data_IF_729251735979
#
_entry.id   IF_729251735979
#
_cell.length_a   1.000
_cell.length_b   1.000
_cell.length_c   1.000
_cell.angle_alpha   90.00
_cell.angle_beta   90.00
_cell.angle_gamma   90.00
#
_symmetry.space_group_name_H-M   'P 1'
#
loop_
_entity.id
_entity.type
_entity.pdbx_description
1 polymer ?
#
# COMPACT_ATOMS: atom_id res chain seq x y z
N UNK A 1 8.76 17.18 22.80
CA UNK A 1 9.01 18.54 22.07
C UNK A 1 8.08 18.10 20.66
N UNK A 2 7.42 19.26 20.78
CA UNK A 2 6.47 18.80 19.00
C UNK A 2 7.12 20.34 18.07
N UNK A 3 7.23 20.11 16.71
CA UNK A 3 8.28 20.91 15.75
C UNK A 3 7.34 22.51 15.58
N UNK A 4 8.54 23.26 15.61
CA UNK A 4 7.65 24.75 15.41
C UNK A 4 7.48 24.91 13.45
N UNK A 5 6.62 25.95 13.54
CA UNK A 5 6.32 26.17 12.57
C UNK A 5 6.95 26.44 11.55
N UNK A 6 8.35 26.93 11.37
CA UNK A 6 9.67 26.93 10.59
C UNK A 6 9.69 25.71 10.20
N UNK A 7 10.04 24.91 11.26
CA UNK A 7 10.05 23.48 10.60
C UNK A 7 9.45 22.46 9.83
N UNK A 8 8.11 22.86 10.07
CA UNK A 8 6.93 22.05 9.08
C UNK A 8 6.79 22.76 7.60
N UNK A 9 7.03 24.51 7.74
CA UNK A 9 7.50 25.04 5.83
C UNK A 9 8.51 23.89 5.82
N UNK A 10 10.09 24.09 6.48
CA UNK A 10 11.20 23.49 5.86
C UNK A 10 11.26 22.22 5.35
N UNK A 11 10.23 21.18 6.25
CA UNK A 11 9.63 20.06 6.08
C UNK A 11 8.60 20.24 4.80
N UNK A 12 7.78 20.62 4.59
CA UNK A 12 7.12 20.97 3.19
C UNK A 12 7.94 21.31 2.23
N UNK A 13 8.58 21.89 1.93
CA UNK A 13 9.43 21.91 0.75
C UNK A 13 10.66 20.99 0.67
N UNK A 14 11.01 20.10 1.43
CA UNK A 14 11.66 19.18 1.32
C UNK A 14 10.26 18.33 0.49
N UNK A 15 9.39 17.97 1.16
CA UNK A 15 8.44 17.01 0.24
C UNK A 15 7.87 17.33 -0.92
N UNK A 16 7.77 18.60 -0.91
CA UNK A 16 7.68 19.23 -2.56
C UNK A 16 8.98 18.65 -3.70
N UNK A 17 9.83 18.86 -3.04
CA UNK A 17 11.66 18.01 -3.90
C UNK A 17 11.16 16.70 -3.47
N UNK A 18 10.83 16.48 -2.86
CA UNK A 18 10.71 14.38 -2.97
C UNK A 18 9.66 14.19 -3.97
N UNK A 19 8.06 14.99 -3.89
CA UNK A 19 7.55 14.19 -5.00
C UNK A 19 8.14 14.60 -6.54
N UNK A 20 8.79 15.47 -7.01
CA UNK A 20 9.73 15.59 -7.75
C UNK A 20 10.64 14.19 -8.01
N UNK A 21 11.57 13.97 -7.17
CA UNK A 21 12.34 12.51 -7.19
C UNK A 21 11.45 11.55 -7.17
N UNK A 22 10.34 11.51 -6.42
CA UNK A 22 9.53 10.40 -6.91
C UNK A 22 8.99 10.20 -8.28
N UNK A 23 8.49 11.19 -8.75
CA UNK A 23 8.31 11.38 -10.20
C UNK A 23 9.30 10.88 -11.01
N UNK A 24 10.58 11.31 -10.71
CA UNK A 24 11.49 10.22 -11.53
C UNK A 24 11.39 9.31 -11.57
N UNK A 25 11.85 8.53 -10.37
CA UNK A 25 11.83 6.82 -10.17
C UNK A 25 10.82 6.62 -11.16
N UNK A 26 9.47 6.90 -10.84
CA UNK A 26 8.13 6.73 -11.49
C UNK A 26 8.55 6.56 -13.48
N UNK A 27 9.12 7.56 -13.51
CA UNK A 27 9.61 7.64 -15.15
C UNK A 27 10.44 6.41 -15.41
N UNK A 28 11.58 5.88 -14.63
CA UNK A 28 12.45 4.49 -14.79
C UNK A 28 11.45 3.58 -14.46
N UNK A 29 10.77 3.72 -13.89
CA UNK A 29 9.81 2.71 -13.60
C UNK A 29 8.80 2.18 -15.05
N UNK A 30 8.37 3.04 -15.41
CA UNK A 30 7.57 3.30 -16.69
C UNK A 30 8.10 2.78 -17.90
N UNK A 31 9.69 3.11 -17.96
CA UNK A 31 10.80 2.18 -19.13
C UNK A 31 11.34 0.93 -19.19
N UNK A 32 10.92 0.37 -17.98
CA UNK A 32 11.57 -0.81 -17.55
C UNK A 32 10.44 -2.09 -17.91
N UNK A 33 11.21 -3.36 -18.61
CA UNK A 33 10.56 -4.06 -18.64
C UNK A 33 10.05 -5.20 -17.80
N UNK A 34 8.98 -5.06 -16.80
CA UNK A 34 8.29 -5.68 -15.80
C UNK A 34 8.20 -7.29 -16.04
N UNK A 35 8.65 -8.43 -15.29
CA UNK A 35 8.16 -9.39 -15.95
C UNK A 35 6.97 -9.66 -15.84
N UNK A 36 5.90 -10.25 -16.87
CA UNK A 36 4.77 -10.46 -17.08
C UNK A 36 4.75 -12.27 -15.99
N UNK A 37 3.61 -11.77 -14.77
CA UNK A 37 3.72 -12.92 -14.15
C UNK A 37 2.08 -12.99 -13.29
N UNK A 38 1.10 -13.18 -13.46
CA UNK A 38 -0.11 -13.57 -12.79
C UNK A 38 -0.50 -14.67 -11.30
N UNK A 39 -0.62 -14.40 -10.03
CA UNK A 39 -0.57 -14.96 -9.19
C UNK A 39 -2.23 -14.74 -8.62
N UNK A 40 -3.50 -15.02 -8.69
CA UNK A 40 -4.57 -14.30 -8.50
C UNK A 40 -3.76 -15.21 -6.68
N UNK A 41 -4.41 -14.37 -6.05
CA UNK A 41 -3.92 -14.85 -4.07
C UNK A 41 -4.76 -13.93 -3.65
N UNK A 42 -5.38 -14.50 -2.33
CA UNK A 42 -5.99 -13.20 -1.07
C UNK A 42 -4.86 -12.37 -1.09
N UNK A 43 -5.78 -11.14 -1.11
CA UNK A 43 -4.97 -9.94 -0.73
C UNK A 43 -5.46 -9.07 0.74
N UNK A 44 -4.58 -8.72 1.21
CA UNK A 44 -5.10 -8.11 2.89
C UNK A 44 -4.37 -6.85 3.35
N UNK A 45 -5.62 -5.93 3.19
CA UNK A 45 -5.06 -4.65 3.51
C UNK A 45 -5.65 -4.19 4.73
N UNK A 46 -5.59 -2.88 5.43
CA UNK A 46 -5.92 -2.35 6.35
C UNK A 46 -6.93 -1.31 5.69
N UNK A 47 -7.98 -1.41 5.91
CA UNK A 47 -9.52 -0.21 5.67
C UNK A 47 -10.35 0.09 6.55
N UNK A 48 -10.64 1.52 6.08
CA UNK A 48 -10.85 2.57 7.16
C UNK A 48 -12.72 2.68 6.56
N UNK A 49 -12.48 2.23 5.29
CA UNK A 49 -13.36 2.99 4.11
C UNK A 49 -13.87 4.66 3.96
N UNK A 50 -12.54 5.12 4.13
CA UNK A 50 -12.91 7.06 4.49
C UNK A 50 -11.52 7.29 3.38
N UNK A 51 -10.66 6.62 3.96
CA UNK A 51 -8.91 7.24 3.55
C UNK A 51 -7.95 6.25 3.34
N UNK A 52 -6.58 6.28 2.98
CA UNK A 52 -5.99 5.29 2.64
C UNK A 52 -4.96 5.00 3.98
N UNK A 53 -5.85 4.04 4.35
CA UNK A 53 -5.22 4.13 6.02
C UNK A 53 -3.59 3.60 6.16
N UNK A 54 -3.13 3.08 6.22
CA UNK A 54 -1.73 2.75 6.66
C UNK A 54 -1.77 1.88 8.45
N UNK A 55 -2.04 2.85 9.37
CA UNK A 55 -2.21 2.41 10.95
C UNK A 55 -2.72 1.71 11.44
N UNK A 56 -4.51 2.51 11.07
CA UNK A 56 -5.48 2.23 12.10
C UNK A 56 -6.82 1.71 10.99
N UNK A 57 -7.49 0.50 11.41
CA UNK A 57 -8.56 0.47 10.83
C UNK A 57 -9.11 -0.90 10.69
N UNK A 58 -10.10 -1.65 10.07
CA UNK A 58 -10.01 -3.24 9.96
C UNK A 58 -9.42 -3.59 9.02
N UNK A 59 -9.11 -4.88 9.02
CA UNK A 59 -8.22 -6.02 7.91
C UNK A 59 -9.11 -5.91 6.63
N UNK A 60 -9.00 -5.60 5.47
CA UNK A 60 -9.74 -6.23 4.36
C UNK A 60 -9.45 -7.02 3.82
N UNK A 61 -10.46 -8.16 3.31
CA UNK A 61 -9.60 -9.32 2.26
C UNK A 61 -10.43 -8.73 0.95
N UNK A 62 -9.39 -8.57 0.06
CA UNK A 62 -9.60 -8.43 -1.65
C UNK A 62 -10.45 -9.28 -2.52
N UNK A 63 -10.20 -10.78 -2.15
CA UNK A 63 -11.17 -11.45 -3.04
C UNK A 63 -12.36 -11.62 -2.24
N UNK A 64 -12.19 -12.30 -1.41
CA UNK A 64 -13.72 -12.74 -0.23
C UNK A 64 -14.18 -10.87 0.05
N UNK A 65 -13.80 -9.90 -0.08
CA UNK A 65 -14.69 -8.95 0.41
C UNK A 65 -14.86 -8.64 2.20
N UNK A 66 -14.35 -9.62 2.94
CA UNK A 66 -14.41 -9.77 4.33
C UNK A 66 -13.91 -8.55 5.02
N UNK A 67 -14.32 -8.21 5.68
CA UNK A 67 -13.96 -7.06 6.66
C UNK A 67 -13.63 -7.76 8.10
N UNK A 68 -12.63 -8.27 8.84
CA UNK A 68 -12.15 -8.42 9.86
C UNK A 68 -11.72 -7.53 10.72
N UNK A 69 -12.25 -7.15 12.18
CA UNK A 69 -11.82 -6.01 13.19
C UNK A 69 -9.93 -7.20 13.29
N UNK A 70 -9.36 -6.32 13.30
CA UNK A 70 -8.20 -6.76 14.21
C UNK A 70 -8.09 -7.50 15.12
N UNK A 71 -9.38 -6.88 16.21
CA UNK A 71 -9.17 -7.54 17.51
C UNK A 71 -9.00 -9.04 17.00
N UNK A 72 -9.67 -9.42 16.41
CA UNK A 72 -10.01 -11.04 16.26
C UNK A 72 -9.15 -12.09 15.09
N UNK A 73 -8.11 -10.99 14.63
CA UNK A 73 -7.04 -11.60 13.37
C UNK A 73 -6.41 -13.19 14.44
N UNK A 74 -6.19 -12.95 15.77
CA UNK A 74 -5.59 -14.37 15.69
C UNK A 74 -6.99 -15.36 16.27
N UNK A 75 -7.89 -15.40 16.34
CA UNK A 75 -9.13 -16.49 16.99
C UNK A 75 -9.39 -17.25 15.63
N UNK A 76 -9.97 -16.69 14.26
CA UNK A 76 -10.55 -17.46 13.71
C UNK A 76 -9.83 -16.58 11.70
N UNK A 77 -8.98 -15.75 11.78
CA UNK A 77 -8.32 -15.72 11.01
C UNK A 77 -7.27 -15.93 10.41
N UNK A 78 -6.46 -15.27 11.06
CA UNK A 78 -4.66 -15.53 10.48
C UNK A 78 -3.94 -16.99 11.36
N UNK A 79 -3.84 -18.30 10.80
CA UNK A 79 -3.19 -19.09 11.20
C UNK A 79 -1.66 -19.08 11.20
N UNK A 80 -0.95 -19.47 12.05
CA UNK A 80 0.50 -19.64 11.65
C UNK A 80 1.54 -20.69 12.19
N UNK A 81 1.71 -21.40 10.92
CA UNK A 81 2.76 -22.85 11.16
C UNK A 81 4.03 -22.81 10.64
N UNK A 82 5.18 -23.81 12.10
CA UNK A 82 6.34 -23.24 11.28
C UNK A 82 6.91 -25.00 10.73
N UNK A 83 7.34 -24.69 9.88
CA UNK A 83 8.11 -25.75 8.90
C UNK A 83 9.32 -26.35 9.28
N UNK A 84 9.58 -27.74 9.60
CA UNK A 84 11.32 -28.26 9.98
C UNK A 84 12.17 -27.89 9.33
N UNK A 85 12.08 -27.13 7.90
CA UNK A 85 12.69 -26.48 7.39
C UNK A 85 13.16 -25.57 6.84
N UNK A 86 12.78 -24.63 8.07
CA UNK A 86 12.29 -23.15 8.00
C UNK A 86 12.17 -22.46 8.94
N UNK A 87 13.31 -21.67 10.23
CA UNK A 87 12.65 -20.85 11.46
C UNK A 87 11.45 -19.91 11.20
N UNK A 88 10.98 -19.57 9.67
CA UNK A 88 10.07 -18.27 9.81
C UNK A 88 8.94 -19.37 9.94
N UNK A 89 8.01 -18.09 10.64
CA UNK A 89 6.49 -18.73 10.35
C UNK A 89 6.04 -18.68 9.11
N UNK A 90 5.10 -19.85 8.88
CA UNK A 90 4.03 -19.26 7.29
C UNK A 90 2.83 -19.18 7.78
N UNK A 91 2.00 -18.50 7.06
CA UNK A 91 0.88 -17.72 7.97
C UNK A 91 0.05 -18.04 6.55
N UNK A 92 -1.36 -18.23 7.03
CA UNK A 92 -2.25 -18.80 6.26
C UNK A 92 -3.78 -17.43 6.67
N UNK A 93 -4.75 -17.88 5.60
CA UNK A 93 -6.04 -17.54 6.23
C UNK A 93 -7.28 -18.79 5.84
N UNK A 94 -8.15 -18.62 6.28
CA UNK A 94 -9.74 -19.39 6.09
C UNK A 94 -8.93 -21.37 6.10
N UNK A 95 -8.68 -21.70 6.87
CA UNK A 95 -7.89 -22.87 6.99
C UNK A 95 -7.02 -23.21 5.96
N UNK A 96 -5.93 -22.55 5.77
CA UNK A 96 -5.16 -23.16 4.90
C UNK A 96 -4.87 -22.07 3.78
N UNK A 97 -5.69 -21.15 3.26
CA UNK A 97 -5.43 -20.46 1.98
C UNK A 97 -3.86 -19.37 2.67
N UNK A 98 -3.70 -19.61 1.46
CA UNK A 98 -2.60 -18.34 1.06
C UNK A 98 -2.78 -16.87 1.11
N UNK A 99 -1.82 -15.90 1.51
CA UNK A 99 -2.94 -14.58 1.51
C UNK A 99 -1.10 -13.41 1.19
N UNK A 100 -1.34 -12.39 0.33
CA UNK A 100 -0.39 -11.67 0.19
C UNK A 100 -0.68 -9.88 0.73
N UNK A 101 0.42 -9.58 1.68
CA UNK A 101 0.31 -8.37 1.82
C UNK A 101 1.47 -7.28 1.55
N UNK A 102 1.04 -6.23 1.39
CA UNK A 102 2.40 -5.37 0.87
C UNK A 102 1.78 -4.14 0.21
N UNK A 103 2.49 -2.83 -0.05
CA UNK A 103 1.71 -1.82 -1.24
C UNK A 103 0.70 -1.87 -2.06
N UNK A 104 1.10 -3.26 -2.92
CA UNK A 104 -0.08 -3.26 -4.03
C UNK A 104 -1.26 -3.64 -3.41
N UNK A 105 -1.27 -4.46 -2.81
CA UNK A 105 -2.67 -5.11 -1.59
C UNK A 105 -3.40 -4.08 -0.75
N UNK A 106 -2.72 -3.10 -0.53
CA UNK A 106 -2.75 -1.45 -0.08
C UNK A 106 -3.68 -0.71 -1.56
N UNK A 107 -2.74 -0.39 -2.51
CA UNK A 107 -3.26 0.08 -3.68
C UNK A 107 -4.49 -0.51 -4.39
N UNK A 108 -4.85 -2.23 -4.39
CA UNK A 108 -5.92 -2.65 -4.64
C UNK A 108 -6.83 -2.29 -4.10
N UNK A 109 -7.20 -2.72 -2.57
CA UNK A 109 -8.06 -2.06 -1.73
C UNK A 109 -8.56 -0.77 -1.58
N UNK A 110 -7.49 -0.03 -1.77
CA UNK A 110 -7.63 1.51 -0.90
C UNK A 110 -7.79 2.65 -2.43
N UNK A 111 -7.36 1.80 -3.75
CA UNK A 111 -7.14 2.58 -4.15
C UNK A 111 -7.79 4.19 -4.81
N UNK A 112 -9.71 4.37 -4.03
CA UNK A 112 -10.26 4.99 -4.64
C UNK A 112 -10.49 6.68 -3.62
N UNK A 113 -8.88 5.93 -2.66
CA UNK A 113 -9.03 7.06 -1.40
C UNK A 113 -7.37 7.73 -2.20
N UNK A 114 -6.38 7.23 -2.78
CA UNK A 114 -5.76 7.66 -3.52
C UNK A 114 -5.33 8.94 -3.59
N UNK A 115 -4.78 9.89 -3.46
CA UNK A 115 -4.33 11.61 -4.50
C UNK A 115 -4.57 11.36 -5.45
N UNK A 116 -4.86 12.71 -6.26
CA UNK A 116 -4.82 13.00 -8.13
C UNK A 116 -3.46 12.49 -8.45
N UNK A 117 -2.36 13.00 -7.78
CA UNK A 117 -1.18 12.62 -8.40
C UNK A 117 -0.75 11.12 -8.45
N UNK A 118 -1.06 10.56 -7.32
CA UNK A 118 -0.88 9.28 -7.32
C UNK A 118 -1.35 8.31 -8.10
N UNK A 119 -3.43 8.76 -8.20
CA UNK A 119 -4.03 7.64 -9.33
C UNK A 119 -3.18 8.16 -10.74
N UNK A 120 -2.68 9.21 -10.67
CA UNK A 120 -2.17 9.36 -12.10
C UNK A 120 -0.82 8.72 -12.25
N UNK A 121 -0.25 8.13 -11.40
CA UNK A 121 0.60 7.41 -11.68
C UNK A 121 0.35 5.46 -11.71
N UNK A 122 -0.90 5.37 -11.77
CA UNK A 122 -1.71 4.22 -11.68
C UNK A 122 -1.85 4.23 -13.57
N UNK A 123 -2.31 4.88 -13.94
CA UNK A 123 -2.27 5.45 -15.49
C UNK A 123 -1.08 5.51 -16.04
N UNK A 124 0.00 6.18 -15.56
CA UNK A 124 1.10 6.16 -16.17
C UNK A 124 1.83 4.83 -16.16
N UNK A 125 1.72 3.91 -15.52
CA UNK A 125 2.10 2.67 -15.26
C UNK A 125 1.92 1.73 -16.24
N UNK A 126 0.27 1.92 -16.69
CA UNK A 126 -0.52 1.26 -17.01
C UNK A 126 -1.21 -0.06 -16.43
N UNK A 127 -1.57 0.01 -15.03
CA UNK A 127 -2.04 -1.23 -14.08
C UNK A 127 -3.20 -0.98 -14.26
N UNK A 128 -3.58 -2.06 -14.43
CA UNK A 128 -5.42 -2.61 -13.96
C UNK A 128 -5.15 -3.38 -12.52
N UNK A 129 -6.20 -2.49 -11.94
CA UNK A 129 -6.68 -2.78 -10.40
C UNK A 129 -7.94 -3.83 -10.79
N UNK A 130 -7.70 -4.42 -9.88
CA UNK A 130 -7.12 -5.59 -9.13
C UNK A 130 -6.16 -6.16 -9.96
N UNK A 131 -5.10 -5.76 -9.25
CA UNK A 131 -3.31 -6.11 -10.11
C UNK A 131 -2.66 -7.13 -9.50
N UNK A 132 -2.51 -8.88 -9.91
CA UNK A 132 -1.90 -10.12 -9.15
C UNK A 132 -0.57 -10.24 -9.87
N UNK A 133 0.22 -9.61 -9.96
CA UNK A 133 1.91 -9.36 -10.52
C UNK A 133 2.52 -8.94 -9.21
N UNK A 134 2.88 -9.70 -8.20
CA UNK A 134 4.11 -9.71 -7.58
C UNK A 134 5.29 -8.05 -8.08
N UNK A 135 5.58 -8.59 -8.94
CA UNK A 135 6.83 -7.82 -9.77
C UNK A 135 5.95 -6.07 -9.77
N UNK A 136 5.01 -6.33 -9.95
CA UNK A 136 3.88 -4.85 -9.77
C UNK A 136 4.04 -3.68 -8.53
N UNK A 137 4.42 -4.61 -7.31
CA UNK A 137 4.85 -4.41 -6.01
C UNK A 137 5.58 -2.80 -5.99
N UNK A 138 6.74 -3.06 -6.55
CA UNK A 138 7.80 -2.01 -6.44
C UNK A 138 6.75 -0.57 -7.32
N UNK A 139 6.60 -0.72 -8.46
CA UNK A 139 4.94 0.58 -9.24
C UNK A 139 4.36 1.23 -7.64
N UNK A 140 3.84 0.09 -7.16
CA UNK A 140 2.74 0.13 -5.70
C UNK A 140 3.22 0.83 -5.00
N UNK A 141 4.83 0.81 -4.84
CA UNK A 141 5.16 1.18 -3.45
C UNK A 141 5.38 2.88 -4.31
N UNK A 142 6.21 3.20 -5.11
CA UNK A 142 5.91 4.62 -6.03
C UNK A 142 4.45 5.63 -5.81
N UNK A 143 3.30 4.47 -6.05
CA UNK A 143 2.72 5.36 -6.12
C UNK A 143 2.03 5.22 -4.39
N UNK A 144 2.14 4.70 -3.90
CA UNK A 144 2.09 5.39 -2.21
C UNK A 144 3.25 5.65 -1.55
N UNK A 145 4.37 6.17 -2.25
CA UNK A 145 5.43 7.36 -1.82
C UNK A 145 4.65 8.42 -2.79
N UNK A 146 4.06 8.84 -3.61
CA UNK A 146 3.41 9.98 -3.92
C UNK A 146 2.05 10.02 -3.25
N UNK A 147 1.94 9.34 -3.05
CA UNK A 147 0.45 9.81 -2.10
C UNK A 147 0.61 10.19 -0.40
N UNK A 148 1.53 9.50 -0.24
CA UNK A 148 2.16 10.25 1.68
C UNK A 148 2.73 11.58 1.37
N UNK A 149 3.48 11.69 0.24
CA UNK A 149 4.10 13.14 -0.03
C UNK A 149 2.70 14.09 0.08
N UNK A 150 1.85 13.57 -0.88
CA UNK A 150 0.56 14.89 -1.01
C UNK A 150 0.12 14.70 0.23
N UNK A 151 -0.65 13.76 0.87
CA UNK A 151 -1.36 14.34 2.05
C UNK A 151 -0.38 14.70 2.99
N UNK A 152 1.02 14.47 3.07
CA UNK A 152 1.63 15.40 4.14
C UNK A 152 1.86 17.02 4.13
N UNK A 153 1.60 17.10 2.32
CA UNK A 153 1.89 18.27 1.91
C UNK A 153 0.79 19.16 2.44
N UNK A 154 -0.68 18.40 1.51
CA UNK A 154 -2.06 18.97 2.16
C UNK A 154 -2.49 19.46 3.32
N UNK A 155 -2.51 18.20 4.28
CA UNK A 155 -2.31 18.52 5.86
C UNK A 155 -1.36 19.07 6.86
N UNK A 156 0.07 19.98 6.07
CA UNK A 156 0.72 20.70 7.11
C UNK A 156 -0.32 22.62 6.39
N UNK A 157 -1.02 22.36 5.77
CA UNK A 157 -1.80 24.04 5.26
C UNK A 157 -3.09 24.10 6.40
N UNK A 158 -3.13 23.06 7.29
CA UNK A 158 -4.46 23.41 8.35
C UNK A 158 -4.03 23.38 9.78
N UNK A 159 -2.61 23.24 9.79
CA UNK A 159 -2.24 23.62 11.46
C UNK A 159 -1.16 24.98 11.47
#
# INVERSE_FOLDING_TARGET
>A
DYPTTRQLEEMKDKLVEFKKGTQAIADIYASVNIPQFQNKTEQLAVYDGKTYPFIRGDIKSLLSGKITPPEDYKKDFIKEEVKPYSTAKFSTINDGEIYYVSPLARVNINSKFLTDDAKALIKQFGMKLPDFNPFNNNLARVIELMHCADEAIINSRQT
#
